data_IF_593710458191
#
_entry.id   IF_593710458191
#
_cell.length_a   1.000
_cell.length_b   1.000
_cell.length_c   1.000
_cell.angle_alpha   90.00
_cell.angle_beta   90.00
_cell.angle_gamma   90.00
#
_symmetry.space_group_name_H-M   'P 1'
#
loop_
_entity.id
_entity.type
_entity.pdbx_description
1 polymer ?
#
# COMPACT_ATOMS: atom_id res chain seq x y z
N UNK A 1 40.08 -28.93 -4.37
CA UNK A 1 39.22 -28.04 -5.12
C UNK A 1 39.16 -26.62 -4.29
N UNK A 2 40.02 -26.16 -4.76
CA UNK A 2 40.01 -24.42 -3.64
C UNK A 2 38.55 -23.78 -4.44
N UNK A 3 37.68 -23.67 -3.33
CA UNK A 3 36.23 -22.97 -3.20
C UNK A 3 36.89 -21.30 -3.30
N UNK A 4 36.43 -20.94 -5.00
CA UNK A 4 36.72 -19.09 -5.32
C UNK A 4 35.57 -18.56 -4.30
N UNK A 5 36.35 -17.88 -3.32
CA UNK A 5 35.35 -16.91 -2.34
C UNK A 5 35.99 -15.15 -3.31
N UNK A 6 36.23 -15.36 -4.29
CA UNK A 6 36.03 -14.05 -4.98
C UNK A 6 34.11 -13.08 -5.46
N UNK A 7 34.95 -12.02 -4.48
CA UNK A 7 33.09 -11.45 -4.64
C UNK A 7 32.56 -11.77 -3.72
N UNK A 8 33.08 -12.64 -2.47
CA UNK A 8 32.94 -12.93 -1.44
C UNK A 8 33.19 -11.95 0.11
N UNK A 9 31.81 -11.67 0.72
CA UNK A 9 32.21 -10.86 2.24
C UNK A 9 32.71 -11.89 3.26
N UNK A 10 32.78 -11.44 4.03
CA UNK A 10 33.38 -12.09 5.53
C UNK A 10 32.51 -11.64 6.72
N UNK A 11 31.87 -12.18 7.53
CA UNK A 11 30.87 -11.83 8.56
C UNK A 11 31.16 -10.43 8.75
N UNK A 12 32.10 -10.02 9.24
CA UNK A 12 32.65 -8.35 9.39
C UNK A 12 32.45 -7.58 8.59
N UNK A 13 32.73 -8.02 7.32
CA UNK A 13 32.60 -6.69 6.06
C UNK A 13 31.06 -6.60 5.95
N UNK A 14 30.20 -8.07 5.90
CA UNK A 14 28.70 -8.23 5.90
C UNK A 14 28.60 -7.06 6.84
N UNK A 15 28.13 -6.87 7.97
CA UNK A 15 28.07 -6.42 9.05
C UNK A 15 28.13 -4.81 9.06
N UNK A 16 29.79 -4.40 8.68
CA UNK A 16 29.82 -3.36 8.35
C UNK A 16 29.06 -2.63 7.44
N UNK A 17 28.83 -3.56 6.03
CA UNK A 17 28.38 -2.95 4.89
C UNK A 17 26.94 -2.73 4.70
N UNK A 18 26.17 -4.02 5.71
CA UNK A 18 24.98 -3.56 6.05
C UNK A 18 24.23 -3.04 7.20
N UNK A 19 25.20 -2.76 7.92
CA UNK A 19 24.88 -1.84 8.68
C UNK A 19 23.97 -2.71 10.25
N UNK A 20 24.26 -3.89 10.03
CA UNK A 20 23.49 -4.70 11.04
C UNK A 20 24.70 -5.65 11.87
N UNK A 21 24.32 -5.56 13.07
CA UNK A 21 25.19 -6.58 13.61
C UNK A 21 25.56 -8.10 13.52
N UNK A 22 26.43 -8.55 13.71
CA UNK A 22 26.97 -10.06 13.55
C UNK A 22 26.04 -10.92 13.87
N UNK A 23 25.92 -10.46 15.16
CA UNK A 23 24.90 -11.67 15.98
C UNK A 23 23.31 -11.45 15.61
N UNK A 24 22.77 -10.45 14.76
CA UNK A 24 21.92 -9.85 14.30
C UNK A 24 21.55 -11.18 12.68
N UNK A 25 22.79 -10.70 11.97
CA UNK A 25 22.68 -11.65 10.68
C UNK A 25 22.85 -13.22 11.10
N UNK A 26 24.02 -13.79 12.05
CA UNK A 26 23.88 -14.86 12.37
C UNK A 26 22.01 -15.11 12.68
N UNK A 27 21.14 -14.72 13.65
CA UNK A 27 19.87 -14.73 13.73
C UNK A 27 19.06 -15.10 12.29
N UNK A 28 19.25 -14.12 11.35
CA UNK A 28 18.67 -14.12 10.37
C UNK A 28 19.00 -15.37 9.20
N UNK A 29 19.85 -16.08 9.49
CA UNK A 29 20.94 -17.05 8.60
C UNK A 29 19.88 -17.79 9.74
N UNK A 30 19.76 -18.43 10.64
CA UNK A 30 18.84 -19.80 11.34
C UNK A 30 17.57 -19.79 11.28
N UNK A 31 16.97 -18.22 10.86
CA UNK A 31 15.45 -18.53 10.49
C UNK A 31 15.85 -17.93 8.82
N UNK A 32 16.24 -18.88 8.49
CA UNK A 32 16.55 -18.64 6.92
C UNK A 32 16.07 -17.76 6.03
N UNK A 33 16.28 -16.45 6.27
CA UNK A 33 16.01 -15.58 5.35
C UNK A 33 17.08 -14.95 4.49
N UNK A 34 18.09 -15.47 4.72
CA UNK A 34 19.26 -15.11 3.91
C UNK A 34 19.46 -16.02 2.55
N UNK A 35 18.66 -17.35 2.49
CA UNK A 35 18.86 -17.91 0.93
C UNK A 35 19.71 -19.03 1.69
N UNK A 36 20.13 -20.43 1.27
CA UNK A 36 20.41 -21.72 1.95
C UNK A 36 21.71 -21.75 2.20
N UNK A 37 21.58 -22.80 2.95
CA UNK A 37 23.19 -22.86 3.84
C UNK A 37 24.17 -23.06 2.79
N UNK A 38 23.79 -23.63 1.71
CA UNK A 38 25.10 -23.70 0.45
C UNK A 38 24.93 -22.33 -0.25
N UNK A 39 24.61 -21.41 -0.43
CA UNK A 39 25.21 -20.11 -0.74
C UNK A 39 26.18 -19.64 0.43
N UNK A 40 26.20 -20.38 1.04
CA UNK A 40 27.48 -20.02 2.18
C UNK A 40 28.50 -20.83 2.18
N UNK A 41 29.98 -20.22 1.79
CA UNK A 41 31.26 -21.23 1.83
C UNK A 41 31.85 -20.52 2.92
N UNK A 42 32.51 -22.42 3.66
CA UNK A 42 32.65 -22.42 4.84
C UNK A 42 34.47 -22.82 4.36
N UNK A 43 35.29 -22.26 4.81
CA UNK A 43 36.53 -22.35 4.22
C UNK A 43 37.27 -23.30 5.28
N UNK A 44 36.94 -23.35 7.01
CA UNK A 44 37.42 -23.79 7.80
C UNK A 44 36.23 -23.66 9.23
N UNK A 45 36.45 -24.39 10.08
CA UNK A 45 35.58 -24.51 11.50
C UNK A 45 35.50 -23.00 12.01
N UNK A 46 35.89 -22.22 11.51
CA UNK A 46 35.71 -20.17 12.33
C UNK A 46 35.65 -19.82 10.98
N UNK A 47 35.56 -19.64 9.52
CA UNK A 47 35.91 -18.72 8.61
C UNK A 47 34.53 -19.43 7.20
N UNK A 48 33.96 -18.51 7.29
CA UNK A 48 32.53 -18.38 6.58
C UNK A 48 32.64 -17.41 5.59
N UNK A 49 32.38 -17.32 4.13
CA UNK A 49 32.47 -16.21 3.28
C UNK A 49 30.82 -16.30 2.70
N UNK A 50 30.04 -14.82 2.56
CA UNK A 50 28.98 -15.13 2.18
C UNK A 50 28.62 -13.72 1.16
N UNK A 51 28.11 -14.34 0.04
CA UNK A 51 27.30 -13.39 -1.24
C UNK A 51 27.15 -12.07 -0.98
N UNK A 52 27.53 -11.24 -1.73
CA UNK A 52 27.66 -9.41 -1.40
C UNK A 52 25.89 -9.58 -1.66
N UNK A 53 25.18 -9.99 -2.09
CA UNK A 53 23.75 -10.11 -2.35
C UNK A 53 23.08 -9.91 -1.19
N UNK A 54 23.60 -10.61 0.03
CA UNK A 54 23.73 -11.08 1.25
C UNK A 54 22.91 -9.23 1.99
N UNK A 55 23.87 -8.37 1.55
CA UNK A 55 24.22 -7.29 2.05
C UNK A 55 22.63 -6.70 2.23
N UNK A 56 22.05 -6.42 0.78
CA UNK A 56 20.80 -5.47 0.53
C UNK A 56 19.81 -6.48 0.96
N UNK A 57 19.89 -7.59 1.14
CA UNK A 57 18.81 -8.81 1.93
C UNK A 57 18.80 -8.78 3.31
N UNK A 58 19.79 -8.09 3.85
CA UNK A 58 19.94 -7.54 5.26
C UNK A 58 19.51 -6.27 5.92
N UNK A 59 19.65 -5.31 4.78
CA UNK A 59 18.95 -4.13 4.88
C UNK A 59 17.41 -4.33 4.75
N UNK A 60 17.12 -5.09 3.55
CA UNK A 60 16.00 -4.93 3.38
C UNK A 60 14.84 -6.13 4.70
N UNK A 61 15.46 -7.08 5.16
CA UNK A 61 14.80 -7.65 6.14
C UNK A 61 14.71 -6.62 7.19
N UNK A 62 16.24 -6.07 7.84
CA UNK A 62 15.87 -4.79 8.81
C UNK A 62 14.99 -3.66 8.42
N UNK A 63 14.68 -3.56 7.63
CA UNK A 63 13.44 -1.97 6.83
C UNK A 63 12.38 -3.02 7.42
N UNK A 64 11.85 -4.44 6.93
CA UNK A 64 10.55 -4.82 7.19
C UNK A 64 10.23 -4.93 8.82
N UNK A 65 11.12 -5.14 9.64
CA UNK A 65 11.22 -5.21 11.10
C UNK A 65 11.11 -4.00 11.99
N UNK A 66 11.77 -2.99 11.43
CA UNK A 66 11.93 -1.65 12.21
C UNK A 66 10.98 -1.32 11.91
N UNK A 67 10.55 -0.23 10.22
CA UNK A 67 9.92 0.85 9.69
C UNK A 67 8.48 -0.18 9.75
N UNK A 68 7.72 -1.36 9.56
CA UNK A 68 6.72 -2.39 8.85
C UNK A 68 6.46 -2.66 10.41
N UNK A 69 6.91 -3.00 11.54
CA UNK A 69 6.91 -4.57 12.52
C UNK A 69 6.82 -5.47 12.12
N UNK A 70 7.21 -6.13 10.77
CA UNK A 70 7.02 -7.23 10.43
C UNK A 70 7.64 -8.26 11.19
N UNK A 71 7.06 -9.67 11.84
CA UNK A 71 7.49 -10.38 12.21
C UNK A 71 8.65 -11.57 11.24
N UNK A 72 9.69 -11.90 11.61
CA UNK A 72 10.46 -12.30 10.82
C UNK A 72 9.89 -13.79 10.12
N UNK A 73 8.63 -14.30 10.73
CA UNK A 73 7.93 -15.65 9.76
C UNK A 73 7.09 -14.94 8.12
N UNK A 74 6.37 -13.55 8.48
CA UNK A 74 6.42 -13.11 7.52
C UNK A 74 7.17 -12.16 6.73
N UNK A 75 8.52 -11.81 6.78
CA UNK A 75 9.21 -11.64 5.93
C UNK A 75 9.63 -12.60 5.38
N UNK A 76 9.57 -13.71 5.70
CA UNK A 76 10.40 -15.05 5.19
C UNK A 76 9.19 -15.06 3.83
N UNK A 77 8.02 -15.43 4.67
CA UNK A 77 7.02 -15.68 3.38
C UNK A 77 7.23 -14.20 2.30
N UNK A 78 6.76 -13.14 2.49
CA UNK A 78 7.20 -12.06 1.75
C UNK A 78 8.61 -12.10 0.55
N UNK A 79 9.49 -12.44 1.19
CA UNK A 79 10.82 -12.30 0.29
C UNK A 79 10.71 -14.01 -0.49
N UNK A 80 10.28 -14.93 -0.26
CA UNK A 80 10.00 -16.09 -0.74
C UNK A 80 11.25 -16.27 -1.61
N UNK A 81 11.20 -16.96 -2.74
CA UNK A 81 12.11 -17.60 -3.34
C UNK A 81 12.86 -16.32 -4.56
N UNK A 82 12.93 -15.21 -3.96
CA UNK A 82 13.07 -13.50 -4.49
C UNK A 82 13.33 -12.99 -4.20
N UNK A 83 14.28 -12.31 -3.19
CA UNK A 83 14.56 -11.45 -2.41
C UNK A 83 14.69 -10.54 -3.56
N UNK A 84 15.26 -10.36 -4.61
CA UNK A 84 15.49 -8.65 -5.57
C UNK A 84 13.76 -8.47 -6.06
N UNK A 85 12.92 -9.13 -5.99
CA UNK A 85 11.55 -8.93 -6.41
C UNK A 85 10.80 -8.55 -5.41
N UNK A 86 11.00 -8.66 -4.14
CA UNK A 86 10.35 -8.42 -2.67
C UNK A 86 10.72 -7.06 -2.30
N UNK A 87 12.36 -6.88 -2.41
CA UNK A 87 13.07 -5.51 -2.55
C UNK A 87 11.95 -4.05 -3.48
N UNK A 88 11.94 -5.11 -4.86
CA UNK A 88 11.09 -4.19 -5.07
C UNK A 88 10.13 -3.44 -5.13
N UNK A 89 9.07 -4.74 -4.83
CA UNK A 89 7.91 -4.21 -4.51
C UNK A 89 8.01 -3.37 -2.94
N UNK A 90 8.85 -3.34 -2.29
CA UNK A 90 8.70 -2.78 -1.16
C UNK A 90 8.66 -1.25 -1.30
N UNK A 91 9.94 -1.55 -2.00
CA UNK A 91 10.58 0.13 -3.00
C UNK A 91 9.23 1.04 -3.24
N UNK A 92 8.03 0.05 -4.25
CA UNK A 92 6.98 0.65 -4.83
C UNK A 92 6.02 1.02 -4.27
N UNK A 93 5.89 0.09 -3.27
CA UNK A 93 4.84 0.76 -2.08
C UNK A 93 5.35 1.89 -1.33
N UNK A 94 6.35 1.91 -1.18
CA UNK A 94 7.23 3.15 -0.24
C UNK A 94 6.54 4.64 -0.99
N UNK A 95 7.36 4.29 -2.48
CA UNK A 95 7.02 5.43 -3.17
C UNK A 95 5.88 6.05 -3.71
N UNK A 96 4.62 4.76 -4.12
CA UNK A 96 3.53 5.32 -3.82
C UNK A 96 2.85 6.28 -2.90
N UNK A 97 3.06 5.57 -1.34
CA UNK A 97 2.91 5.91 -0.24
C UNK A 97 3.39 7.52 -0.01
N UNK A 98 4.87 8.05 -0.52
CA UNK A 98 5.64 8.88 -0.48
C UNK A 98 4.71 10.01 -1.32
N UNK A 99 4.36 10.01 -2.68
CA UNK A 99 3.81 10.52 -3.24
C UNK A 99 2.36 10.78 -3.23
N UNK A 100 1.66 9.78 -2.52
CA UNK A 100 0.05 10.22 -2.07
C UNK A 100 0.61 11.31 -0.60
N UNK A 101 1.15 10.80 0.32
CA UNK A 101 1.52 11.51 1.58
C UNK A 101 1.62 13.31 1.01
N UNK A 102 2.21 13.36 0.11
CA UNK A 102 2.78 14.67 -0.27
C UNK A 102 1.85 15.52 -1.08
N UNK A 103 0.97 14.74 -1.64
CA UNK A 103 0.14 15.29 -2.57
C UNK A 103 -1.16 15.39 -1.69
N UNK A 104 -1.40 14.38 -0.78
CA UNK A 104 -2.54 14.69 -0.08
C UNK A 104 -1.79 16.14 0.80
N UNK A 105 -0.82 16.37 1.55
CA UNK A 105 -0.22 17.52 2.03
C UNK A 105 -0.25 18.96 1.05
N UNK A 106 -0.66 18.99 0.31
CA UNK A 106 -0.57 19.95 -0.83
C UNK A 106 -1.86 19.90 -0.94
N UNK A 107 -2.93 21.29 -0.59
CA UNK A 107 -4.30 21.44 -0.93
C UNK A 107 -5.22 20.84 -0.08
N UNK A 108 -4.76 20.68 1.04
CA UNK A 108 -5.69 20.72 2.00
C UNK A 108 -7.12 21.50 2.22
N UNK A 109 -8.40 21.29 2.42
CA UNK A 109 -8.88 22.37 2.60
C UNK A 109 -9.52 21.92 4.23
N UNK A 110 -9.26 23.22 4.96
CA UNK A 110 -9.86 23.17 6.47
C UNK A 110 -11.41 22.64 7.02
N UNK A 111 -11.73 21.93 8.03
CA UNK A 111 -13.31 22.22 8.31
C UNK A 111 -13.90 22.98 8.49
N UNK A 112 -13.61 24.46 8.65
CA UNK A 112 -14.04 26.02 8.20
C UNK A 112 -14.41 25.72 6.71
N UNK A 113 -13.56 26.08 6.30
CA UNK A 113 -13.76 26.21 4.48
C UNK A 113 -14.84 25.02 3.79
N UNK A 114 -14.65 24.06 4.02
CA UNK A 114 -15.71 23.03 3.42
C UNK A 114 -17.22 23.26 4.43
N UNK A 115 -16.79 23.59 5.58
CA UNK A 115 -18.41 23.96 6.38
C UNK A 115 -19.21 25.27 5.41
N UNK A 116 -17.69 26.02 5.06
CA UNK A 116 -18.45 27.31 4.11
C UNK A 116 -19.02 27.22 2.82
N UNK A 117 -18.08 26.27 2.53
CA UNK A 117 -18.41 26.18 0.65
C UNK A 117 -19.93 24.91 0.59
N UNK A 118 -19.47 23.95 1.23
CA UNK A 118 -20.83 22.75 0.75
C UNK A 118 -21.52 22.41 1.90
N UNK A 119 -23.17 22.66 1.27
CA UNK A 119 -24.38 22.41 2.32
C UNK A 119 -24.25 20.89 3.12
N UNK A 120 -23.59 20.70 4.15
CA UNK A 120 -23.42 19.06 4.72
C UNK A 120 -23.61 19.59 6.07
N UNK A 121 -23.89 19.13 6.79
CA UNK A 121 -24.32 19.39 8.14
C UNK A 121 -23.43 19.41 9.08
N UNK A 122 -22.61 19.50 10.17
CA UNK A 122 -21.42 19.49 10.95
C UNK A 122 -21.50 18.32 11.46
N UNK A 123 -23.05 17.36 11.88
CA UNK A 123 -23.00 16.15 12.48
C UNK A 123 -22.93 15.25 11.64
N UNK A 124 -23.32 15.48 10.25
CA UNK A 124 -22.96 14.62 9.50
C UNK A 124 -21.28 14.29 9.12
N UNK A 125 -20.73 15.16 8.71
CA UNK A 125 -19.30 15.40 8.56
C UNK A 125 -18.32 14.52 9.90
N UNK A 126 -18.84 14.98 10.81
CA UNK A 126 -18.31 14.03 11.97
C UNK A 126 -18.91 13.06 12.07
N UNK A 127 -19.87 12.46 11.82
CA UNK A 127 -19.91 11.12 11.55
C UNK A 127 -19.28 10.22 10.60
N UNK A 128 -19.28 11.02 9.58
CA UNK A 128 -18.32 10.28 8.31
C UNK A 128 -16.97 10.03 8.87
N UNK A 129 -16.78 11.01 9.27
CA UNK A 129 -15.39 11.02 10.14
C UNK A 129 -15.55 9.84 10.65
N UNK A 130 -15.99 9.31 11.92
CA UNK A 130 -16.36 8.13 12.57
C UNK A 130 -16.44 6.79 12.15
N UNK A 131 -17.14 6.91 10.79
CA UNK A 131 -17.26 5.88 9.82
C UNK A 131 -16.22 5.56 9.23
N UNK A 132 -14.85 6.51 9.25
CA UNK A 132 -13.41 6.27 8.58
C UNK A 132 -13.71 6.35 6.93
N UNK A 133 -15.36 6.80 6.69
CA UNK A 133 -15.40 7.30 5.46
C UNK A 133 -14.78 8.53 5.11
N UNK A 134 -14.43 9.62 6.07
CA UNK A 134 -13.42 10.64 5.49
C UNK A 134 -12.35 10.42 6.64
N UNK A 135 -11.45 10.74 5.86
CA UNK A 135 -10.13 10.53 6.98
C UNK A 135 -9.26 11.83 7.34
N UNK A 136 -9.52 12.92 7.52
CA UNK A 136 -8.62 14.21 7.82
C UNK A 136 -7.70 14.69 8.65
N UNK A 137 -6.86 15.06 8.00
CA UNK A 137 -5.69 15.05 8.75
C UNK A 137 -5.71 16.04 9.80
N UNK A 138 -4.94 16.66 10.39
CA UNK A 138 -4.55 17.95 11.36
C UNK A 138 -4.99 19.22 10.59
N UNK A 139 -4.50 19.20 9.35
CA UNK A 139 -4.73 20.40 9.13
C UNK A 139 -6.25 20.31 7.75
N UNK A 140 -6.88 19.32 8.21
CA UNK A 140 -8.25 19.04 7.10
C UNK A 140 -8.41 18.30 6.14
N UNK A 141 -9.41 18.24 5.13
CA UNK A 141 -9.52 17.16 4.13
C UNK A 141 -8.58 17.41 3.13
N UNK A 142 -8.08 16.15 2.82
CA UNK A 142 -7.81 15.82 0.98
C UNK A 142 -8.90 15.94 -0.12
N UNK A 143 -8.13 15.91 -0.63
CA UNK A 143 -8.68 16.04 -2.10
C UNK A 143 -10.06 14.96 -2.84
N UNK A 144 -9.76 13.61 -1.76
CA UNK A 144 -10.90 12.64 -2.08
C UNK A 144 -11.58 12.91 -0.95
N UNK A 145 -11.32 13.47 0.49
CA UNK A 145 -12.59 13.74 1.57
C UNK A 145 -13.24 14.96 0.57
N UNK A 146 -12.75 15.82 -0.04
CA UNK A 146 -13.50 16.51 -0.30
C UNK A 146 -14.15 16.66 -1.65
N UNK A 147 -13.93 15.52 -2.51
CA UNK A 147 -14.89 14.92 -3.60
C UNK A 147 -15.95 14.33 -3.14
N UNK A 148 -15.94 13.42 -1.80
CA UNK A 148 -16.88 12.39 -1.29
C UNK A 148 -17.61 13.51 -0.45
N UNK A 149 -17.41 14.64 0.14
CA UNK A 149 -18.21 15.80 0.29
C UNK A 149 -18.68 16.36 -0.41
N UNK A 150 -18.40 16.78 -1.22
CA UNK A 150 -19.16 17.30 -2.75
C UNK A 150 -20.06 16.55 -2.94
N UNK A 151 -19.63 15.49 -3.14
CA UNK A 151 -20.81 14.38 -3.64
C UNK A 151 -21.88 14.09 -2.63
N UNK A 152 -22.08 13.86 -1.28
CA UNK A 152 -22.63 14.34 -0.56
C UNK A 152 -23.76 15.46 -0.81
N UNK A 153 -23.02 16.81 -0.91
CA UNK A 153 -23.73 17.50 -0.67
C UNK A 153 -24.61 17.70 -2.05
N UNK A 154 -24.20 17.09 -2.66
CA UNK A 154 -24.85 17.19 -4.43
C UNK A 154 -26.03 16.05 -4.37
N UNK A 155 -25.97 15.15 -3.71
CA UNK A 155 -26.68 14.13 -3.20
C UNK A 155 -27.87 14.43 -2.62
N UNK A 156 -27.82 15.38 -1.82
CA UNK A 156 -28.74 15.91 -0.59
C UNK A 156 -29.47 17.00 -1.67
N UNK A 157 -28.92 18.12 -2.03
CA UNK A 157 -28.85 18.97 -2.84
C UNK A 157 -30.32 18.67 -4.33
N UNK A 158 -30.15 17.10 -4.72
CA UNK A 158 -30.97 16.05 -5.61
C UNK A 158 -32.17 15.76 -4.91
N UNK A 159 -32.53 15.95 -3.43
CA UNK A 159 -33.39 15.17 -2.82
C UNK A 159 -32.82 14.06 -2.10
N UNK A 160 -31.71 13.57 -2.01
CA UNK A 160 -31.34 12.34 -1.15
C UNK A 160 -31.07 13.05 0.28
N UNK A 161 -32.34 12.63 1.18
CA UNK A 161 -32.91 13.32 2.30
C UNK A 161 -33.49 12.13 3.28
N UNK A 162 -33.48 12.29 4.60
CA UNK A 162 -33.43 11.64 5.55
C UNK A 162 -35.13 11.33 5.66
N UNK A 163 -36.01 11.98 5.06
CA UNK A 163 -37.36 11.99 4.86
C UNK A 163 -37.93 10.78 4.03
N UNK A 164 -36.78 10.60 3.38
CA UNK A 164 -36.92 9.80 2.30
C UNK A 164 -35.94 8.06 2.47
N UNK A 165 -35.55 8.58 3.85
CA UNK A 165 -35.01 7.39 4.25
C UNK A 165 -33.27 6.97 4.10
N UNK A 166 -32.77 8.13 3.22
CA UNK A 166 -31.67 8.07 2.79
C UNK A 166 -30.51 8.73 4.43
N UNK A 167 -29.55 8.23 4.40
CA UNK A 167 -28.52 8.39 5.59
C UNK A 167 -26.83 7.95 5.36
N UNK A 168 -26.36 8.55 6.45
CA UNK A 168 -24.66 8.67 5.86
C UNK A 168 -24.60 6.95 6.27
N UNK A 169 -25.24 5.92 6.64
CA UNK A 169 -25.06 4.78 7.01
C UNK A 169 -24.86 3.87 5.36
N UNK A 170 -25.58 4.82 4.31
CA UNK A 170 -25.67 4.01 3.20
C UNK A 170 -24.13 4.32 2.24
N UNK A 171 -23.59 5.32 2.81
CA UNK A 171 -21.95 5.13 2.08
C UNK A 171 -21.31 4.09 3.06
N UNK A 172 -21.77 3.35 3.57
CA UNK A 172 -20.91 2.30 4.13
C UNK A 172 -21.11 1.02 3.51
N UNK A 173 -21.93 0.72 2.76
CA UNK A 173 -22.37 -0.25 1.51
C UNK A 173 -21.04 0.04 0.41
N UNK A 174 -20.88 1.01 0.22
CA UNK A 174 -19.91 1.35 -1.37
C UNK A 174 -18.47 0.67 -0.45
N UNK A 175 -18.49 1.63 0.88
CA UNK A 175 -16.84 1.25 1.40
C UNK A 175 -16.88 0.15 1.82
N UNK A 176 -17.47 -0.89 1.89
CA UNK A 176 -17.86 -2.53 2.42
C UNK A 176 -17.49 -2.95 0.78
N UNK A 177 -18.22 -2.52 -0.13
CA UNK A 177 -18.18 -3.39 -1.29
C UNK A 177 -16.59 -2.92 -2.39
N UNK A 178 -16.26 -1.88 -1.92
CA UNK A 178 -15.26 -1.46 -2.75
C UNK A 178 -13.78 -1.23 -2.01
N UNK A 179 -13.91 -2.24 -0.52
CA UNK A 179 -12.90 -2.53 0.45
C UNK A 179 -11.93 -3.84 -0.24
N UNK A 180 -12.52 -4.59 -0.40
CA UNK A 180 -12.09 -5.90 -0.47
C UNK A 180 -11.90 -5.84 -2.36
N UNK A 181 -12.40 -5.07 -3.28
CA UNK A 181 -11.75 -4.84 -4.98
C UNK A 181 -10.95 -4.00 -4.76
N UNK A 182 -10.39 -2.75 -3.58
CA UNK A 182 -8.94 -2.41 -3.46
C UNK A 182 -8.12 -2.87 -3.20
N UNK A 183 -8.45 -3.99 -2.31
CA UNK A 183 -7.12 -4.67 -2.01
C UNK A 183 -6.90 -5.90 -2.96
N UNK A 184 -7.32 -6.41 -3.59
CA UNK A 184 -7.10 -7.16 -4.70
C UNK A 184 -6.39 -6.61 -5.94
N UNK A 185 -7.17 -5.01 -6.11
CA UNK A 185 -6.13 -4.25 -7.40
C UNK A 185 -4.95 -3.96 -6.84
N UNK A 186 -4.56 -3.83 -5.43
CA UNK A 186 -3.43 -3.45 -5.12
C UNK A 186 -2.30 -4.70 -4.98
N UNK A 187 -2.82 -5.41 -5.09
CA UNK A 187 -2.34 -6.71 -5.01
C UNK A 187 -1.88 -7.48 -6.74
N UNK A 188 -2.85 -7.31 -7.76
CA UNK A 188 -2.81 -7.56 -8.97
C UNK A 188 -1.51 -6.68 -8.96
N UNK A 189 -1.76 -5.39 -9.11
CA UNK A 189 -0.69 -4.39 -9.36
C UNK A 189 0.16 -4.72 -8.98
N UNK A 190 0.79 -5.02 -7.60
CA UNK A 190 2.04 -5.48 -7.07
C UNK A 190 2.86 -6.50 -7.55
N UNK A 191 1.87 -7.83 -7.79
CA UNK A 191 2.15 -8.70 -8.49
C UNK A 191 2.71 -8.69 -10.12
N UNK A 192 1.81 -7.70 -10.69
CA UNK A 192 2.06 -7.69 -11.94
C UNK A 192 3.32 -6.75 -12.19
N UNK A 193 4.01 -5.41 -11.76
CA UNK A 193 4.73 -4.05 -11.15
C UNK A 193 5.95 -4.94 -10.46
N UNK A 194 6.09 -5.96 -9.96
CA UNK A 194 7.43 -5.99 -8.96
C UNK A 194 8.52 -6.58 -9.87
N UNK A 195 7.96 -6.78 -11.53
CA UNK A 195 9.40 -6.91 -12.40
C UNK A 195 9.56 -5.98 -13.01
N UNK A 196 9.04 -4.27 -13.01
CA UNK A 196 8.95 -2.99 -13.85
C UNK A 196 10.12 -2.37 -13.02
N UNK A 197 10.62 -1.60 -13.46
CA UNK A 197 11.57 -0.60 -13.04
C UNK A 197 10.02 0.07 -12.60
N UNK A 198 10.74 0.72 -10.62
CA UNK A 198 10.10 1.22 -9.71
C UNK A 198 9.40 2.67 -10.59
N UNK A 199 10.23 3.66 -10.87
CA UNK A 199 9.57 4.78 -11.58
C UNK A 199 8.83 4.58 -12.63
N UNK A 200 8.74 3.60 -13.38
CA UNK A 200 8.20 3.52 -14.64
C UNK A 200 6.70 2.57 -13.75
N UNK A 201 7.02 2.09 -12.70
CA UNK A 201 5.66 1.62 -12.11
C UNK A 201 4.85 2.43 -11.65
N UNK A 202 5.51 3.56 -10.39
CA UNK A 202 4.95 4.28 -10.10
C UNK A 202 3.97 5.45 -11.24
N UNK A 203 4.66 5.57 -12.23
CA UNK A 203 3.83 6.31 -13.45
C UNK A 203 2.83 5.48 -14.23
N UNK A 204 2.74 4.35 -14.26
CA UNK A 204 1.61 3.31 -14.75
C UNK A 204 0.41 3.64 -13.66
N UNK A 205 0.97 3.33 -12.12
CA UNK A 205 -0.28 3.36 -11.14
C UNK A 205 -0.93 4.91 -11.60
N UNK A 206 -0.02 5.77 -11.77
CA UNK A 206 -0.47 7.81 -11.25
C UNK A 206 -1.87 7.43 -12.55
N UNK A 207 -1.05 7.20 -14.05
CA UNK A 207 -1.52 7.28 -14.76
C UNK A 207 -3.22 6.24 -15.10
N UNK A 208 -3.35 5.83 -14.21
CA UNK A 208 -4.61 4.55 -14.45
C UNK A 208 -5.49 5.07 -13.25
N UNK A 209 -5.23 6.26 -12.54
CA UNK A 209 -6.21 6.37 -11.35
C UNK A 209 -7.26 7.19 -11.63
N UNK A 210 -7.13 7.89 -12.92
CA UNK A 210 -8.11 8.70 -13.48
C UNK A 210 -9.32 7.81 -13.81
N UNK A 211 -8.54 6.55 -15.40
CA UNK A 211 -9.43 5.99 -15.71
C UNK A 211 -10.32 5.09 -15.18
N UNK A 212 -9.43 4.36 -13.99
CA UNK A 212 -10.06 3.88 -13.30
C UNK A 212 -11.17 3.95 -12.28
N UNK A 213 -11.14 5.45 -12.11
CA UNK A 213 -12.92 6.02 -11.58
C UNK A 213 -14.09 6.23 -12.80
N UNK A 214 -13.13 6.80 -13.71
CA UNK A 214 -14.21 6.90 -14.98
C UNK A 214 -15.09 5.19 -15.56
N UNK A 215 -14.37 4.33 -15.30
CA UNK A 215 -14.71 2.83 -15.92
C UNK A 215 -15.85 2.53 -14.29
N UNK A 216 -15.34 2.88 -13.47
CA UNK A 216 -16.25 2.25 -12.16
C UNK A 216 -17.34 3.15 -12.71
N UNK A 217 -17.63 4.10 -12.36
CA UNK A 217 -18.80 5.00 -12.55
C UNK A 217 -19.33 4.59 -13.80
N UNK A 218 -18.79 4.74 -15.24
CA UNK A 218 -19.48 3.71 -16.42
C UNK A 218 -20.11 2.03 -16.17
N UNK A 219 -19.46 1.42 -15.39
CA UNK A 219 -19.76 -0.38 -14.87
C UNK A 219 -20.87 0.30 -14.05
N UNK A 220 -20.73 1.12 -12.91
CA UNK A 220 -22.05 1.29 -11.64
C UNK A 220 -23.04 1.91 -12.83
N UNK A 221 -23.00 2.72 -13.74
CA UNK A 221 -24.35 3.24 -14.35
C UNK A 221 -25.32 2.42 -14.84
N UNK A 222 -24.03 1.20 -16.07
CA UNK A 222 -24.83 0.48 -16.64
C UNK A 222 -25.33 -0.91 -15.72
N UNK A 223 -24.61 -1.61 -14.43
CA UNK A 223 -25.46 -2.62 -13.89
C UNK A 223 -26.61 -1.86 -12.74
N UNK A 224 -26.97 -0.58 -12.84
CA UNK A 224 -28.16 0.19 -12.35
C UNK A 224 -29.45 -0.01 -13.23
N UNK A 225 -28.85 0.32 -14.44
CA UNK A 225 -30.00 -0.11 -15.49
C UNK A 225 -30.06 -1.59 -15.89
N UNK A 226 -29.51 -1.94 -15.75
CA UNK A 226 -29.76 -3.62 -15.84
C UNK A 226 -30.48 -4.63 -14.72
N UNK A 227 -30.17 -3.58 -13.51
CA UNK A 227 -30.73 -3.98 -12.31
C UNK A 227 -32.53 -3.69 -12.68
N UNK A 228 -32.63 -2.59 -12.76
CA UNK A 228 -33.89 -2.03 -13.26
C UNK A 228 -34.60 -2.50 -14.14
N UNK A 229 -34.31 -2.62 -15.00
CA UNK A 229 -34.80 -3.86 -16.24
C UNK A 229 -35.28 -5.10 -15.69
N UNK A 230 -34.52 -5.94 -14.75
CA UNK A 230 -34.59 -7.22 -14.46
C UNK A 230 -35.50 -7.23 -13.45
N UNK A 231 -35.87 -5.98 -12.46
CA UNK A 231 -37.07 -5.59 -11.90
C UNK A 231 -38.48 -5.47 -12.33
N UNK A 232 -38.26 -4.42 -12.84
CA UNK A 232 -39.68 -4.77 -14.07
C UNK A 232 -39.85 -5.70 -14.76
N UNK A 233 -39.20 -6.75 -15.22
CA UNK A 233 -39.39 -7.91 -16.04
C UNK A 233 -39.75 -9.16 -14.70
N UNK A 234 -39.40 -9.01 -13.41
CA UNK A 234 -40.11 -9.76 -12.64
C UNK A 234 -41.84 -9.08 -12.12
#
# INVERSE_FOLDING_TARGET
>A
MTVSTDGMLKMSELADRSGVSAGTIKHYLREGLLGSEDDVVRTSRNMAYYPEAFVERVRLIKRLQEERFMPLRVIREVMGSDPERAARVVELEDRILERAIEAGETGRVSRAAVRATYDVPRNVLERLEELEVLTPGTRGYDADDVAIIEAISRFRAGGYEEALGFTVYDTLRYREALAPLVAEEVRVLLDRLGEVDVDRAVRIIESGAQPLRELIGAMHSKLLLAELRRARGA
#
